data_IF_307532336047
#
_entry.id   IF_307532336047
#
_cell.length_a   1.000
_cell.length_b   1.000
_cell.length_c   1.000
_cell.angle_alpha   90.00
_cell.angle_beta   90.00
_cell.angle_gamma   90.00
#
_symmetry.space_group_name_H-M   'P 1'
#
loop_
_entity.id
_entity.type
_entity.pdbx_description
1 polymer ?
#
# COMPACT_ATOMS: atom_id res chain seq x y z
N UNK A 1 8.37 0.87 10.22
CA UNK A 1 7.35 2.15 11.25
C UNK A 1 8.03 2.41 12.58
N UNK A 2 8.69 1.29 13.48
CA UNK A 2 9.26 1.47 14.60
C UNK A 2 10.53 2.08 14.64
N UNK A 3 11.22 1.69 13.74
CA UNK A 3 12.83 1.72 12.82
C UNK A 3 12.63 3.15 12.68
N UNK A 4 11.35 3.99 12.06
CA UNK A 4 12.24 5.29 11.64
C UNK A 4 11.35 6.60 13.18
N UNK A 5 10.88 5.94 13.81
CA UNK A 5 10.37 6.67 15.09
C UNK A 5 8.90 7.72 14.60
N UNK A 6 8.46 7.40 13.88
CA UNK A 6 7.26 8.20 13.08
C UNK A 6 5.87 8.34 14.24
N UNK A 7 5.84 7.43 14.93
CA UNK A 7 4.66 6.66 15.76
C UNK A 7 5.35 6.42 17.13
N UNK A 8 4.61 6.80 18.37
CA UNK A 8 4.79 6.64 19.62
C UNK A 8 4.35 5.06 19.85
N UNK A 9 2.97 5.19 19.43
CA UNK A 9 2.13 3.92 19.96
C UNK A 9 1.77 2.94 18.50
N UNK A 10 2.06 1.70 18.96
CA UNK A 10 1.74 0.78 18.02
C UNK A 10 0.70 -0.42 18.83
N UNK A 11 -0.51 -0.64 18.15
CA UNK A 11 -1.37 -1.62 18.41
C UNK A 11 -1.19 -2.67 17.36
N UNK A 12 -0.92 -4.19 17.75
CA UNK A 12 -0.46 -5.04 16.58
C UNK A 12 -1.84 -5.96 17.45
N UNK A 13 -2.56 -6.48 15.54
CA UNK A 13 -4.12 -7.33 15.59
C UNK A 13 -3.60 -8.04 14.54
N UNK A 14 -3.79 -9.54 15.37
CA UNK A 14 -3.92 -10.72 14.85
C UNK A 14 -4.63 -11.79 15.37
N UNK A 15 -5.08 -12.34 14.61
CA UNK A 15 -6.11 -13.73 15.05
C UNK A 15 -5.48 -14.30 15.51
N UNK A 16 -3.97 -15.05 15.46
CA UNK A 16 -2.97 -15.79 15.54
C UNK A 16 -1.97 -15.28 17.09
N UNK A 17 -2.93 -15.21 18.03
CA UNK A 17 -2.36 -14.77 19.13
C UNK A 17 -0.66 -15.24 19.62
N UNK A 18 0.11 -16.18 19.52
CA UNK A 18 0.93 -16.62 19.70
C UNK A 18 2.01 -16.11 18.89
N UNK A 19 1.60 -15.90 17.41
CA UNK A 19 2.97 -15.35 16.46
C UNK A 19 2.49 -13.65 16.76
N UNK A 20 1.43 -13.03 17.10
CA UNK A 20 1.01 -11.37 17.33
C UNK A 20 2.05 -10.77 18.49
N UNK A 21 1.81 -12.01 19.95
CA UNK A 21 2.36 -11.72 21.28
C UNK A 21 4.32 -11.81 21.13
N UNK A 22 4.57 -12.78 19.82
CA UNK A 22 6.12 -13.09 19.85
C UNK A 22 6.65 -11.64 18.79
N UNK A 23 5.74 -11.35 17.63
CA UNK A 23 5.84 -10.20 17.27
C UNK A 23 6.17 -8.55 17.76
N UNK A 24 5.62 -8.62 19.19
CA UNK A 24 5.23 -8.14 19.83
C UNK A 24 6.51 -8.30 20.92
N UNK A 25 7.23 -9.22 21.31
CA UNK A 25 8.20 -9.24 22.15
C UNK A 25 9.31 -8.22 21.01
N UNK A 26 9.77 -9.20 19.85
CA UNK A 26 10.67 -9.48 19.07
C UNK A 26 10.76 -7.34 18.68
N UNK A 27 9.77 -6.98 18.43
CA UNK A 27 9.98 -5.43 18.14
C UNK A 27 10.24 -5.12 19.73
N UNK A 28 10.14 -5.01 20.82
CA UNK A 28 10.41 -4.26 21.88
C UNK A 28 12.08 -4.82 22.02
N UNK A 29 12.67 -5.99 21.76
CA UNK A 29 13.55 -6.20 21.68
C UNK A 29 14.62 -5.31 20.73
N UNK A 30 14.20 -5.24 19.58
CA UNK A 30 14.47 -4.46 18.61
C UNK A 30 14.68 -3.20 19.20
N UNK A 31 13.53 -2.56 19.58
CA UNK A 31 13.25 -0.96 20.08
C UNK A 31 14.83 -0.50 21.24
N UNK A 32 15.20 -2.03 21.65
CA UNK A 32 15.92 -1.54 22.64
C UNK A 32 17.33 -1.14 22.09
N UNK A 33 17.71 -1.58 20.75
CA UNK A 33 18.83 -1.25 19.96
C UNK A 33 18.57 0.07 18.64
N UNK A 34 17.19 0.62 19.00
CA UNK A 34 16.86 2.11 17.92
C UNK A 34 16.67 3.12 18.89
N UNK A 35 17.41 3.91 18.38
CA UNK A 35 17.19 5.49 19.07
C UNK A 35 15.58 6.02 18.75
N UNK A 36 14.72 5.10 19.14
CA UNK A 36 13.18 5.41 19.23
C UNK A 36 12.46 4.53 20.49
N UNK A 37 11.66 5.35 21.17
CA UNK A 37 10.52 4.74 21.82
C UNK A 37 9.26 3.86 21.23
N UNK A 38 8.75 3.31 21.54
CA UNK A 38 7.38 2.19 21.17
C UNK A 38 7.02 2.04 22.24
N UNK A 39 5.65 2.29 22.16
CA UNK A 39 4.69 1.25 22.96
C UNK A 39 4.21 0.48 22.26
N UNK A 40 4.10 -0.90 22.63
CA UNK A 40 3.49 -2.07 21.96
C UNK A 40 2.30 -2.74 22.72
N UNK A 41 1.38 -2.67 21.95
CA UNK A 41 -0.12 -3.21 22.97
C UNK A 41 -0.41 -4.17 21.79
N UNK A 42 -1.07 -5.41 22.45
CA UNK A 42 -2.09 -6.74 21.70
C UNK A 42 -2.88 -6.65 22.06
N UNK A 43 -3.84 -7.11 20.36
CA UNK A 43 -4.87 -7.36 19.87
C UNK A 43 -6.37 -6.66 21.08
N UNK A 44 -5.90 -5.15 21.56
CA UNK A 44 -6.75 -4.31 21.91
C UNK A 44 -6.88 -3.44 20.73
N UNK A 45 -8.45 -3.72 20.32
CA UNK A 45 -9.10 -2.93 19.28
C UNK A 45 -9.49 -1.69 20.13
N UNK A 46 -9.73 -1.65 21.16
CA UNK A 46 -10.22 -0.01 21.58
C UNK A 46 -9.22 0.73 21.83
N UNK A 47 -7.71 0.52 21.85
CA UNK A 47 -6.87 1.08 21.87
C UNK A 47 -6.94 2.05 20.16
N UNK A 48 -7.73 1.15 19.59
CA UNK A 48 -7.69 2.11 18.05
C UNK A 48 -8.67 3.30 18.29
N UNK A 49 -9.51 3.43 19.05
CA UNK A 49 -10.56 4.95 19.08
C UNK A 49 -9.77 6.14 18.32
N UNK A 50 -8.57 6.07 18.97
CA UNK A 50 -7.92 7.40 18.44
C UNK A 50 -6.84 7.32 17.45
N UNK A 51 -6.65 5.84 16.97
CA UNK A 51 -5.89 6.05 16.29
C UNK A 51 -5.24 6.92 15.29
N UNK A 52 -4.21 7.47 14.82
CA UNK A 52 -4.04 7.87 13.27
C UNK A 52 -4.40 7.31 12.41
N UNK A 53 -3.95 5.85 11.98
CA UNK A 53 -3.60 4.95 11.18
C UNK A 53 -3.73 3.48 11.08
N UNK A 54 -4.75 2.83 10.42
CA UNK A 54 -4.45 1.67 10.55
C UNK A 54 -4.26 0.75 9.41
N UNK A 55 -3.47 0.02 9.17
CA UNK A 55 -2.50 -0.63 7.98
C UNK A 55 -3.35 -1.52 8.00
N UNK A 56 -4.40 -2.24 7.38
CA UNK A 56 -4.56 -3.76 7.09
C UNK A 56 -3.80 -4.73 6.10
N UNK A 57 -3.32 -5.54 6.95
CA UNK A 57 -2.31 -6.89 5.71
C UNK A 57 -2.90 -7.60 5.91
N UNK A 58 -4.67 -7.66 6.76
CA UNK A 58 -5.18 -8.90 6.44
C UNK A 58 -5.51 -9.68 5.12
N UNK A 59 -5.22 -10.73 5.01
CA UNK A 59 -4.60 -11.96 4.07
C UNK A 59 -4.27 -12.84 4.09
N UNK A 60 -4.38 -14.10 3.03
CA UNK A 60 -3.63 -15.31 3.15
C UNK A 60 -3.02 -16.17 2.47
N UNK A 61 -1.56 -15.50 1.84
CA UNK A 61 -0.69 -15.10 1.06
C UNK A 61 -1.03 -16.83 0.61
N UNK A 62 -0.97 -17.77 1.18
CA UNK A 62 -1.13 -19.47 1.15
C UNK A 62 -1.78 -19.52 -0.31
N UNK A 63 -3.18 -18.57 -0.22
CA UNK A 63 -3.84 -19.11 -1.35
C UNK A 63 -3.47 -18.56 -2.82
N UNK A 64 -2.50 -17.87 -2.77
CA UNK A 64 -1.52 -17.46 -3.94
C UNK A 64 -0.27 -18.42 -4.46
N UNK A 65 -0.52 -19.47 -3.64
CA UNK A 65 0.84 -20.76 -3.89
C UNK A 65 0.06 -22.06 -4.48
N UNK A 66 -0.84 -21.30 -5.23
CA UNK A 66 -0.96 -22.65 -6.39
C UNK A 66 -1.11 -21.67 -8.08
N UNK A 67 -0.53 -22.44 -9.09
CA UNK A 67 0.07 -22.38 -10.10
C UNK A 67 -1.00 -21.71 -11.15
N UNK A 68 -2.25 -22.04 -10.74
CA UNK A 68 -3.36 -21.34 -11.40
C UNK A 68 -4.12 -20.18 -11.17
N UNK A 69 -4.21 -20.31 -9.34
CA UNK A 69 -4.06 -18.99 -8.81
C UNK A 69 -4.40 -17.82 -9.52
N UNK A 70 -5.36 -16.85 -10.05
CA UNK A 70 -5.62 -15.60 -10.50
C UNK A 70 -4.92 -14.55 -9.33
N UNK A 71 -4.84 -13.49 -9.52
CA UNK A 71 -4.48 -12.17 -8.16
C UNK A 71 -6.13 -12.07 -8.10
N UNK A 72 -7.37 -12.74 -8.15
CA UNK A 72 -8.63 -12.48 -6.82
C UNK A 72 -8.35 -14.14 -6.35
N UNK A 73 -7.34 -15.14 -6.15
CA UNK A 73 -7.23 -16.33 -5.23
C UNK A 73 -7.82 -15.59 -3.79
N UNK A 74 -7.15 -14.85 -3.13
CA UNK A 74 -7.53 -14.54 -1.56
C UNK A 74 -8.99 -13.81 -1.56
N UNK A 75 -9.45 -13.19 -2.88
CA UNK A 75 -10.79 -12.58 -2.59
C UNK A 75 -11.86 -13.39 -1.71
N UNK A 76 -12.22 -14.40 -1.51
CA UNK A 76 -13.28 -15.38 -0.98
C UNK A 76 -13.15 -14.80 0.70
N UNK A 77 -11.82 -14.82 0.80
CA UNK A 77 -11.37 -14.84 2.23
C UNK A 77 -11.19 -13.32 3.02
N UNK A 78 -10.76 -12.09 1.90
CA UNK A 78 -11.06 -10.74 2.46
C UNK A 78 -12.49 -10.50 2.58
N UNK A 79 -12.81 -10.79 1.82
CA UNK A 79 -14.47 -10.87 1.47
C UNK A 79 -15.37 -11.30 2.55
N UNK A 80 -15.04 -12.22 3.55
CA UNK A 80 -15.37 -12.19 4.55
C UNK A 80 -14.84 -11.93 5.65
N UNK A 81 -13.35 -11.86 5.70
CA UNK A 81 -12.90 -10.93 6.93
C UNK A 81 -12.76 -9.93 7.08
N UNK A 82 -12.72 -8.85 5.71
CA UNK A 82 -12.45 -7.49 6.10
C UNK A 82 -14.08 -6.56 6.45
N UNK A 83 -14.94 -7.33 5.94
CA UNK A 83 -16.05 -6.43 6.83
C UNK A 83 -16.08 -6.77 8.38
N UNK A 84 -15.39 -7.38 8.77
CA UNK A 84 -15.20 -7.95 10.45
C UNK A 84 -14.45 -6.97 11.17
N UNK A 85 -13.24 -6.65 10.34
CA UNK A 85 -12.32 -5.85 11.02
C UNK A 85 -12.90 -4.41 10.96
N UNK A 86 -13.71 -4.56 9.96
CA UNK A 86 -14.08 -2.72 9.56
C UNK A 86 -14.90 -2.72 10.46
N UNK A 87 -16.38 -2.93 10.84
CA UNK A 87 -17.73 -3.25 11.89
C UNK A 87 -17.01 -2.87 13.09
N UNK A 88 -15.39 -3.69 13.45
CA UNK A 88 -14.77 -3.80 14.85
C UNK A 88 -14.48 -2.17 14.94
N UNK A 89 -13.91 -1.72 14.02
CA UNK A 89 -13.21 -0.17 13.99
C UNK A 89 -14.28 0.68 13.81
N UNK A 90 -15.41 0.56 13.34
CA UNK A 90 -16.20 1.24 13.29
C UNK A 90 -17.04 1.14 15.24
N UNK A 91 -17.38 0.14 15.78
CA UNK A 91 -17.91 0.10 17.44
C UNK A 91 -16.98 0.73 17.73
N UNK A 92 -16.01 0.79 17.79
CA UNK A 92 -14.77 1.69 18.85
C UNK A 92 -14.76 2.70 18.52
N UNK A 93 -15.24 3.52 17.18
CA UNK A 93 -15.25 4.90 16.94
C UNK A 93 -13.92 5.21 16.32
N UNK A 94 -13.39 4.12 15.56
CA UNK A 94 -12.04 5.06 14.91
C UNK A 94 -12.95 5.51 13.76
N UNK A 95 -11.74 6.64 13.92
CA UNK A 95 -11.86 7.95 13.10
C UNK A 95 -10.70 8.41 12.25
N UNK A 96 -9.67 7.58 12.31
CA UNK A 96 -8.01 7.72 11.27
C UNK A 96 -8.36 7.37 10.13
N UNK A 97 -7.39 7.42 9.80
CA UNK A 97 -7.08 6.91 7.79
C UNK A 97 -7.01 5.14 7.75
N UNK A 98 -7.59 4.33 7.13
CA UNK A 98 -7.54 2.94 6.87
C UNK A 98 -6.16 2.95 5.41
N UNK A 99 -5.44 2.27 5.63
CA UNK A 99 -4.62 2.06 4.51
C UNK A 99 -4.52 0.35 4.51
N UNK A 100 -4.90 -0.28 2.77
CA UNK A 100 -5.40 -1.44 2.62
C UNK A 100 -4.34 -1.50 1.74
N UNK A 101 -3.20 -2.74 2.10
CA UNK A 101 -2.40 -3.59 1.45
C UNK A 101 -2.95 -4.80 0.39
N UNK A 102 -3.75 -5.69 1.08
CA UNK A 102 -4.32 -6.96 0.91
C UNK A 102 -4.58 -6.80 -0.29
N UNK A 103 -4.81 -8.13 -1.00
CA UNK A 103 -5.21 -8.27 -2.67
C UNK A 103 -6.47 -9.00 -2.64
N UNK A 104 -7.70 -8.71 -3.71
CA UNK A 104 -7.20 -7.12 -4.45
C UNK A 104 -7.66 -6.29 -3.92
N UNK A 105 -6.61 -5.46 -3.91
CA UNK A 105 -6.41 -4.16 -3.16
C UNK A 105 -7.96 -3.36 -3.42
N UNK A 106 -7.85 -2.66 -4.94
CA UNK A 106 -9.22 -1.93 -4.84
C UNK A 106 -10.38 -2.79 -4.54
N UNK A 107 -10.38 -3.96 -4.41
CA UNK A 107 -11.67 -4.20 -4.05
C UNK A 107 -11.45 -4.17 -2.44
N UNK A 108 -10.64 -4.54 -1.61
CA UNK A 108 -10.38 -4.69 -0.40
C UNK A 108 -10.53 -3.32 0.53
N UNK A 109 -10.37 -2.20 -0.40
CA UNK A 109 -10.12 -0.92 0.05
C UNK A 109 -11.74 -0.36 -0.12
N UNK A 110 -12.37 -0.65 -1.21
CA UNK A 110 -13.82 -0.61 -1.27
C UNK A 110 -14.80 -1.02 -0.07
N UNK A 111 -14.48 -2.45 0.47
CA UNK A 111 -15.18 -3.37 1.61
C UNK A 111 -15.09 -2.63 2.87
N UNK A 112 -13.53 -2.12 2.88
CA UNK A 112 -13.03 -1.46 4.19
C UNK A 112 -14.30 0.13 4.30
N UNK A 113 -14.60 0.69 3.04
CA UNK A 113 -14.89 1.83 3.13
C UNK A 113 -16.22 1.29 3.33
N UNK A 114 -17.32 0.39 2.74
CA UNK A 114 -18.50 0.12 2.52
C UNK A 114 -18.96 -0.36 4.38
N UNK A 115 -18.01 -1.15 5.04
CA UNK A 115 -18.15 -1.49 6.45
C UNK A 115 -17.95 -0.41 7.30
N UNK A 116 -16.63 -0.02 7.20
CA UNK A 116 -16.31 1.00 8.28
C UNK A 116 -17.35 2.17 8.51
N UNK A 117 -18.02 2.81 7.69
CA UNK A 117 -18.33 3.84 7.39
C UNK A 117 -17.69 5.17 7.09
N UNK A 118 -16.31 5.05 7.55
CA UNK A 118 -15.74 6.03 6.95
C UNK A 118 -15.98 6.85 6.35
N UNK A 119 -15.69 8.26 5.69
CA UNK A 119 -15.82 8.77 4.24
C UNK A 119 -14.71 8.17 3.54
N UNK A 120 -15.07 8.37 2.07
CA UNK A 120 -14.37 7.42 1.14
C UNK A 120 -12.91 8.31 1.24
N UNK A 121 -12.51 9.34 1.27
CA UNK A 121 -11.26 9.98 1.28
C UNK A 121 -10.36 9.08 2.32
N UNK A 122 -10.76 9.04 3.47
CA UNK A 122 -10.12 8.49 4.47
C UNK A 122 -9.83 6.51 4.56
N UNK A 123 -10.48 6.51 3.28
CA UNK A 123 -9.90 4.10 3.37
C UNK A 123 -9.41 4.68 1.97
N UNK A 124 -7.71 4.19 2.19
CA UNK A 124 -7.23 4.45 0.69
C UNK A 124 -6.48 3.09 0.60
N UNK A 125 -6.33 2.46 -0.80
CA UNK A 125 -5.75 1.33 -0.92
C UNK A 125 -4.15 1.88 -1.23
N UNK A 126 -2.87 1.11 -1.27
CA UNK A 126 -1.49 1.26 -1.68
C UNK A 126 -1.95 1.27 -3.10
N UNK A 127 -2.63 0.44 -3.69
CA UNK A 127 -2.66 0.33 -5.22
C UNK A 127 -1.63 -0.12 -5.80
N UNK A 128 -1.92 1.20 -7.03
CA UNK A 128 -0.08 1.08 -7.88
C UNK A 128 0.95 1.93 -7.35
N UNK A 129 1.07 2.27 -5.90
CA UNK A 129 2.13 2.79 -5.61
C UNK A 129 3.71 2.10 -5.10
N UNK A 130 3.70 1.03 -4.99
CA UNK A 130 4.75 -0.39 -5.33
C UNK A 130 4.85 -0.48 -7.02
N UNK A 131 4.11 -0.37 -7.59
CA UNK A 131 4.39 -0.94 -9.19
C UNK A 131 4.91 0.10 -9.75
N UNK A 132 4.65 1.14 -9.80
CA UNK A 132 5.02 2.28 -9.51
C UNK A 132 6.92 2.64 -8.97
N UNK A 133 7.06 2.26 -7.97
CA UNK A 133 8.69 2.18 -7.48
C UNK A 133 9.11 1.00 -8.18
N UNK A 134 8.70 0.14 -8.64
CA UNK A 134 9.00 -0.83 -9.76
C UNK A 134 9.30 -0.40 -11.24
N UNK A 135 8.53 0.54 -11.74
CA UNK A 135 8.38 1.55 -13.16
C UNK A 135 9.90 1.95 -12.80
N UNK A 136 9.89 3.04 -11.87
CA UNK A 136 11.30 4.05 -11.38
C UNK A 136 12.25 3.22 -11.26
N UNK A 137 12.46 1.85 -10.63
CA UNK A 137 13.62 1.15 -10.93
C UNK A 137 13.72 0.31 -11.87
N UNK A 138 12.82 0.16 -13.00
CA UNK A 138 13.27 0.11 -14.30
C UNK A 138 14.04 0.71 -15.25
N UNK A 139 13.49 2.31 -15.19
CA UNK A 139 13.47 3.16 -15.95
C UNK A 139 15.09 3.53 -15.14
N UNK A 140 15.35 3.37 -14.24
CA UNK A 140 16.60 4.13 -13.46
C UNK A 140 17.58 3.12 -13.75
N UNK A 141 17.38 1.84 -13.75
CA UNK A 141 18.53 0.59 -14.33
C UNK A 141 18.94 1.17 -16.00
N UNK A 142 17.72 1.47 -16.69
CA UNK A 142 17.98 1.75 -17.89
C UNK A 142 18.95 2.47 -18.55
N UNK A 143 18.13 4.13 -17.66
CA UNK A 143 19.26 5.41 -18.20
C UNK A 143 20.27 5.50 -17.17
N UNK A 144 20.89 4.92 -16.10
CA UNK A 144 21.92 5.18 -15.12
C UNK A 144 21.74 6.25 -14.34
N UNK A 145 20.51 6.23 -13.94
CA UNK A 145 19.82 7.54 -12.89
C UNK A 145 19.30 6.87 -11.46
N UNK A 146 19.20 7.20 -10.68
CA UNK A 146 18.74 6.91 -8.98
C UNK A 146 17.34 6.79 -9.38
N UNK A 147 16.25 6.06 -9.07
CA UNK A 147 14.83 5.83 -8.54
C UNK A 147 14.22 6.93 -8.36
N UNK A 148 14.57 7.49 -7.49
CA UNK A 148 14.29 8.58 -6.49
C UNK A 148 14.57 9.63 -7.64
N UNK A 149 14.92 9.70 -8.65
CA UNK A 149 15.28 11.10 -9.65
C UNK A 149 14.11 10.68 -10.77
N UNK A 150 13.32 9.69 -11.00
CA UNK A 150 12.56 9.28 -11.60
C UNK A 150 11.36 9.67 -11.53
N UNK A 151 10.37 10.36 -12.10
CA UNK A 151 9.10 11.25 -11.65
C UNK A 151 7.92 10.34 -13.27
N UNK A 152 6.44 10.01 -12.60
CA UNK A 152 5.83 9.23 -13.10
C UNK A 152 5.31 8.28 -12.46
N UNK A 153 4.07 7.13 -12.76
CA UNK A 153 3.03 6.28 -12.26
C UNK A 153 2.42 5.54 -13.28
N UNK A 154 2.64 4.20 -12.15
CA UNK A 154 1.34 3.21 -13.20
C UNK A 154 -0.06 3.79 -12.01
N UNK A 155 -0.75 3.56 -13.27
CA UNK A 155 -2.20 3.58 -12.73
C UNK A 155 -3.23 2.78 -13.19
N UNK A 156 -4.32 2.64 -12.90
CA UNK A 156 -5.66 1.59 -13.32
C UNK A 156 -5.56 0.96 -11.59
N UNK A 157 -6.30 -0.02 -12.58
CA UNK A 157 -6.13 -1.11 -11.34
C UNK A 157 -4.86 -2.02 -10.53
N UNK A 158 -4.96 -1.90 -9.90
CA UNK A 158 -4.14 -2.88 -8.91
C UNK A 158 -3.61 -4.53 -9.60
N UNK A 159 -3.70 -4.38 -10.68
CA UNK A 159 -3.82 -5.78 -11.41
C UNK A 159 -3.19 -5.98 -12.58
N UNK A 160 -3.59 -6.63 -14.00
CA UNK A 160 -3.08 -7.32 -15.13
C UNK A 160 -3.26 -5.92 -15.80
N UNK A 161 -4.63 -5.06 -15.76
CA UNK A 161 -4.93 -3.70 -16.29
C UNK A 161 -4.05 -2.56 -16.31
N UNK A 162 -3.36 -2.58 -14.84
CA UNK A 162 -2.62 -1.65 -14.57
C UNK A 162 -1.65 -0.95 -16.07
N UNK A 163 -1.33 0.09 -16.29
CA UNK A 163 -0.97 0.85 -17.24
C UNK A 163 0.43 1.65 -16.59
N UNK A 164 1.05 1.96 -17.38
CA UNK A 164 2.26 3.21 -17.11
C UNK A 164 1.88 4.60 -17.92
N UNK A 165 1.58 5.81 -17.47
CA UNK A 165 1.52 6.96 -18.00
C UNK A 165 2.67 7.32 -18.35
N UNK A 166 3.49 6.87 -19.82
CA UNK A 166 4.02 7.44 -19.96
C UNK A 166 4.53 8.69 -20.49
N UNK A 167 3.57 9.53 -20.82
CA UNK A 167 3.33 10.88 -21.10
C UNK A 167 3.89 11.76 -19.87
N UNK A 168 3.76 10.78 -18.86
CA UNK A 168 3.94 11.97 -17.61
C UNK A 168 5.53 11.28 -16.99
N UNK A 169 5.81 10.43 -17.67
CA UNK A 169 7.19 10.09 -16.78
C UNK A 169 8.57 10.41 -17.45
N UNK A 170 8.98 11.22 -16.26
CA UNK A 170 10.20 12.34 -16.90
C UNK A 170 11.56 11.08 -16.28
N UNK A 171 12.48 11.50 -17.05
CA UNK A 171 14.05 11.42 -16.35
C UNK A 171 14.58 12.48 -16.51
N UNK A 172 16.00 12.16 -15.63
CA UNK A 172 17.15 13.52 -15.88
C UNK A 172 15.99 14.99 -16.38
N UNK A 173 15.10 15.35 -15.57
CA UNK A 173 14.05 16.37 -16.26
C UNK A 173 13.34 16.77 -17.78
N UNK A 174 13.87 15.72 -18.41
CA UNK A 174 12.49 15.61 -19.35
C UNK A 174 12.11 14.14 -19.85
N UNK A 175 10.91 14.61 -20.74
CA UNK A 175 9.93 13.73 -21.33
C UNK A 175 10.45 12.53 -21.16
N UNK A 176 10.16 11.14 -20.95
CA UNK A 176 11.21 9.53 -21.26
C UNK A 176 10.95 9.64 -23.01
N UNK A 177 9.93 9.43 -23.76
CA UNK A 177 9.96 10.01 -24.91
C UNK A 177 11.03 10.67 -25.75
N UNK A 178 11.85 11.37 -24.50
CA UNK A 178 12.95 12.30 -25.52
C UNK A 178 14.33 10.91 -25.72
N UNK A 179 14.43 9.95 -25.06
CA UNK A 179 15.49 9.44 -25.02
C UNK A 179 15.53 8.19 -25.51
N UNK A 180 14.12 7.38 -26.31
CA UNK A 180 13.80 5.87 -26.26
C UNK A 180 12.68 5.87 -26.94
N UNK A 181 12.28 4.82 -27.48
CA UNK A 181 10.91 5.30 -28.49
C UNK A 181 9.92 3.99 -27.83
N UNK A 182 8.86 3.37 -28.73
CA UNK A 182 8.06 2.83 -27.82
C UNK A 182 8.08 1.15 -27.43
N UNK A 183 9.14 0.64 -28.17
CA UNK A 183 9.47 -0.64 -27.92
C UNK A 183 10.25 -1.19 -26.36
N UNK A 184 11.33 -0.09 -26.59
CA UNK A 184 11.91 0.15 -25.07
C UNK A 184 11.17 0.50 -23.80
N UNK A 185 10.16 1.45 -24.30
CA UNK A 185 8.78 1.47 -22.81
C UNK A 185 7.83 0.33 -22.64
N UNK A 186 7.96 -0.56 -23.28
CA UNK A 186 7.13 -1.89 -23.02
C UNK A 186 8.09 -2.95 -22.67
N UNK A 187 9.31 -2.94 -23.44
CA UNK A 187 10.23 -3.42 -22.47
C UNK A 187 10.20 -3.41 -20.96
N UNK A 188 10.39 -2.08 -20.25
CA UNK A 188 10.94 -1.33 -19.38
C UNK A 188 9.12 -1.49 -18.26
N UNK A 189 7.95 -1.85 -19.29
CA UNK A 189 7.05 -2.38 -18.35
C UNK A 189 6.79 -3.47 -18.22
N UNK A 190 7.05 -4.45 -18.94
CA UNK A 190 7.51 -6.05 -18.53
C UNK A 190 8.42 -6.48 -17.57
N UNK A 191 9.41 -5.55 -17.48
CA UNK A 191 10.67 -5.78 -16.28
C UNK A 191 9.83 -5.82 -15.33
N UNK A 192 9.34 -4.14 -15.06
CA UNK A 192 8.59 -3.84 -13.56
C UNK A 192 8.08 -4.90 -13.61
N UNK A 193 6.99 -5.06 -13.81
CA UNK A 193 5.60 -6.54 -13.98
C UNK A 193 6.20 -7.76 -13.32
N UNK A 194 7.53 -7.74 -14.54
CA UNK A 194 7.97 -9.36 -14.02
C UNK A 194 8.59 -8.99 -12.51
N UNK A 195 9.53 -8.02 -12.24
CA UNK A 195 9.79 -7.61 -10.53
C UNK A 195 9.04 -7.88 -10.14
N UNK A 196 7.74 -7.87 -9.37
CA UNK A 196 6.79 -8.38 -8.88
C UNK A 196 6.69 -9.71 -8.82
N UNK A 197 6.24 -10.44 -9.80
CA UNK A 197 6.83 -12.12 -9.77
C UNK A 197 7.88 -12.82 -9.39
N UNK A 198 9.23 -12.07 -9.49
CA UNK A 198 10.11 -12.83 -9.48
C UNK A 198 10.07 -12.63 -7.57
N UNK A 199 9.68 -11.52 -7.22
CA UNK A 199 10.09 -11.37 -5.68
C UNK A 199 8.80 -12.82 -5.25
N UNK A 200 7.21 -12.17 -5.48
CA UNK A 200 6.78 -13.38 -5.09
C UNK A 200 6.90 -15.00 -5.35
N UNK A 201 7.54 -15.77 -6.32
CA UNK A 201 8.16 -16.93 -6.49
C UNK A 201 8.91 -17.21 -5.69
N UNK A 202 10.06 -16.20 -5.39
CA UNK A 202 11.51 -16.50 -4.92
C UNK A 202 10.93 -16.66 -3.69
N UNK A 203 10.22 -15.76 -2.89
CA UNK A 203 9.82 -15.66 -1.16
C UNK A 203 8.68 -16.08 -1.50
N UNK A 204 7.69 -16.55 -2.05
CA UNK A 204 6.32 -17.21 -1.30
C UNK A 204 5.96 -15.85 -0.79
N UNK A 205 5.96 -15.19 -0.86
CA UNK A 205 5.45 -13.77 -0.14
C UNK A 205 5.76 -12.53 -0.48
N UNK A 206 5.08 -11.47 -0.63
CA UNK A 206 5.87 -9.94 -1.05
C UNK A 206 5.93 -9.11 0.92
N UNK A 207 7.13 -8.34 0.67
CA UNK A 207 7.33 -7.79 2.08
C UNK A 207 7.93 -6.46 2.55
N UNK A 208 9.15 -6.26 1.69
CA UNK A 208 10.25 -5.01 2.18
C UNK A 208 9.58 -3.83 1.13
N UNK A 209 9.03 -3.95 -0.18
CA UNK A 209 8.10 -3.00 -1.49
C UNK A 209 6.56 -2.34 -0.76
N UNK A 210 6.01 -4.02 -0.61
CA UNK A 210 4.26 -3.51 -0.09
C UNK A 210 5.16 -2.73 1.07
N UNK A 211 5.81 -2.68 2.12
CA UNK A 211 6.16 -1.87 3.48
C UNK A 211 6.46 -1.34 3.95
N UNK A 212 7.32 -0.71 2.71
CA UNK A 212 7.93 0.39 2.32
C UNK A 212 7.06 1.74 1.58
N UNK A 213 5.51 1.08 0.81
CA UNK A 213 5.18 1.77 0.01
C UNK A 213 3.62 2.21 0.84
N UNK A 214 2.92 1.27 1.83
CA UNK A 214 2.33 1.57 2.77
C UNK A 214 3.22 3.03 4.43
N UNK A 215 3.88 2.38 4.58
CA UNK A 215 5.01 3.29 5.63
C UNK A 215 5.23 4.76 5.06
N UNK A 216 5.00 4.86 3.48
CA UNK A 216 5.52 6.57 3.19
C UNK A 216 4.07 6.70 3.01
N UNK A 217 2.99 6.20 2.53
CA UNK A 217 1.47 6.55 2.43
C UNK A 217 1.42 6.53 4.39
N UNK A 218 1.48 5.94 5.16
CA UNK A 218 1.41 6.48 6.56
C UNK A 218 2.06 8.04 7.09
N UNK A 219 3.26 7.60 6.52
CA UNK A 219 3.75 9.14 6.68
C UNK A 219 3.09 10.57 6.18
N UNK A 220 3.11 10.21 5.02
CA UNK A 220 2.09 11.54 4.15
C UNK A 220 0.59 11.69 4.90
N UNK A 221 0.15 10.67 5.83
CA UNK A 221 -1.16 11.33 6.45
C UNK A 221 -0.41 11.85 7.48
N UNK A 222 0.19 11.07 8.30
CA UNK A 222 0.53 12.03 9.56
C UNK A 222 1.21 13.06 9.68
N UNK A 223 2.01 13.06 8.31
CA UNK A 223 2.65 14.68 8.64
C UNK A 223 2.27 15.39 8.08
N UNK A 224 1.05 15.14 7.49
CA UNK A 224 0.12 16.11 6.67
C UNK A 224 0.70 16.54 5.57
N UNK A 225 1.68 15.71 4.69
CA UNK A 225 2.81 16.55 3.52
C UNK A 225 2.08 16.61 2.14
N UNK A 226 1.10 16.32 2.13
CA UNK A 226 0.45 16.93 0.87
C UNK A 226 0.97 16.55 -0.66
N UNK A 227 1.54 14.98 -0.15
CA UNK A 227 2.31 14.32 -1.22
C UNK A 227 1.08 13.87 -2.44
N UNK A 228 1.59 14.05 -3.65
CA UNK A 228 1.19 12.98 -4.49
C UNK A 228 1.83 12.18 -5.15
N UNK A 229 0.36 10.92 -4.65
CA UNK A 229 0.69 9.77 -4.93
C UNK A 229 -0.23 9.03 -5.84
N UNK A 230 0.13 7.68 -6.56
CA UNK A 230 -1.01 6.84 -7.51
C UNK A 230 -1.48 5.77 -6.15
N UNK A 231 -2.44 6.16 -5.71
CA UNK A 231 -2.85 5.09 -4.60
C UNK A 231 -4.22 4.50 -4.82
N UNK A 232 -4.73 3.41 -4.19
CA UNK A 232 -6.59 3.16 -4.79
C UNK A 232 -7.28 4.33 -4.08
N UNK A 233 -7.74 4.83 -4.75
CA UNK A 233 -8.79 5.96 -3.67
C UNK A 233 -10.12 6.17 -5.02
N UNK A 234 -11.03 5.99 -4.42
CA UNK A 234 -13.01 6.23 -4.88
C UNK A 234 -12.59 7.10 -6.21
N UNK A 235 -12.98 6.64 -7.32
CA UNK A 235 -12.50 7.31 -8.82
C UNK A 235 -14.12 7.44 -8.90
N UNK A 236 -14.84 8.57 -8.76
CA UNK A 236 -16.19 9.00 -9.11
C UNK A 236 -17.04 8.43 -9.97
N UNK A 237 -16.60 8.58 -11.25
CA UNK A 237 -16.85 8.88 -12.00
C UNK A 237 -16.91 7.24 -13.03
N UNK A 238 -16.67 6.03 -12.42
CA UNK A 238 -16.83 4.82 -12.88
C UNK A 238 -17.43 4.11 -11.27
N UNK A 239 -17.59 4.84 -10.19
CA UNK A 239 -18.00 4.02 -8.95
C UNK A 239 -17.09 3.00 -8.14
N UNK A 240 -16.01 3.35 -8.41
CA UNK A 240 -15.44 2.17 -7.99
C UNK A 240 -13.85 3.06 -7.35
N UNK A 241 -13.18 2.11 -6.37
CA UNK A 241 -11.60 2.51 -6.52
C UNK A 241 -11.17 1.72 -7.43
N UNK A 242 -9.49 2.83 -7.29
CA UNK A 242 -8.87 2.02 -8.69
C UNK A 242 -7.24 3.45 -8.48
N UNK A 243 -6.16 2.72 -8.49
CA UNK A 243 -5.17 3.90 -8.99
C UNK A 243 -4.97 5.13 -9.72
N UNK A 244 -5.23 6.69 -9.13
CA UNK A 244 -5.13 7.60 -9.40
C UNK A 244 -4.15 8.55 -8.67
N UNK A 245 -3.85 9.26 -9.45
CA UNK A 245 -2.98 10.26 -8.37
C UNK A 245 -3.56 11.21 -7.60
N UNK A 246 -3.40 11.25 -6.53
CA UNK A 246 -3.98 11.99 -5.43
C UNK A 246 -3.00 12.57 -4.61
N UNK A 247 -3.56 13.83 -3.70
CA UNK A 247 -2.88 14.73 -3.15
C UNK A 247 -3.21 13.70 -1.75
N UNK A 248 -2.17 13.19 -1.07
CA UNK A 248 -2.66 13.06 0.29
C UNK A 248 -2.00 13.75 1.63
N UNK A 249 -3.19 13.67 2.58
CA UNK A 249 -2.89 14.31 4.33
C UNK A 249 -3.73 14.08 5.24
N UNK A 250 -3.28 14.43 6.41
CA UNK A 250 -4.09 14.39 7.13
C UNK A 250 -5.53 13.79 7.21
N UNK A 251 -5.97 14.15 6.28
CA UNK A 251 -7.50 14.03 6.10
C UNK A 251 -7.62 13.06 5.47
N UNK A 252 -6.41 11.94 4.67
CA UNK A 252 -6.57 11.06 3.66
C UNK A 252 -6.51 11.40 2.57
N UNK A 253 -7.49 11.87 1.54
CA UNK A 253 -6.82 11.87 0.40
C UNK A 253 -7.98 13.58 -0.28
N UNK A 254 -6.91 14.18 0.04
CA UNK A 254 -7.47 15.64 0.08
C UNK A 254 -8.04 16.24 -1.99
N UNK A 255 -7.52 15.82 -2.45
CA UNK A 255 -7.82 15.84 -3.89
C UNK A 255 -7.08 14.80 -5.25
N UNK A 256 -7.61 14.74 -6.13
CA UNK A 256 -7.93 13.97 -6.71
C UNK A 256 -6.89 14.67 -7.91
N UNK A 257 -5.81 14.16 -8.87
CA UNK A 257 -5.15 15.08 -10.09
C UNK A 257 -5.65 14.56 -11.57
#
# INVERSE_FOLDING_TARGET
LIAQGAFDDYVLIDTNEKKVTADAVDFRDAAANLNQHANIVVNDYAALADADVVISALGNIALQDNPNADRFAELPFTAKEVPQVAKRLKEVGFNGVIIAISNPVDVVTSLYQHYSGLPKERVIGTGTLLDTARMKRAVAERFGVDARSVYGYNLGEHGNSQFTAWSQVRVKGQPIASFTDRETLDEIAHEAMIGGHTVFYGKKYTSYGIASAAIRLALAVVSDSHEELPVSNYYEPLDTYLSYPAIVGRAGIIEQI
#
